data_IF_748432088079
#
_entry.id   IF_748432088079
#
_cell.length_a   1.000
_cell.length_b   1.000
_cell.length_c   1.000
_cell.angle_alpha   90.00
_cell.angle_beta   90.00
_cell.angle_gamma   90.00
#
_symmetry.space_group_name_H-M   'P 1'
#
loop_
_entity.id
_entity.type
_entity.pdbx_description
1 polymer ?
#
# COMPACT_ATOMS: atom_id res chain seq x y z
N UNK A 1 22.48 -8.79 34.23
CA UNK A 1 22.11 -10.07 33.94
C UNK A 1 20.63 -10.24 34.26
N UNK A 2 19.83 -9.80 35.42
CA UNK A 2 18.38 -10.05 35.64
C UNK A 2 17.88 -9.46 34.91
N UNK A 3 18.29 -7.97 34.33
CA UNK A 3 17.01 -7.50 33.46
C UNK A 3 17.41 -7.63 31.64
N UNK A 4 18.33 -8.45 31.58
CA UNK A 4 18.34 -9.41 30.46
C UNK A 4 17.22 -10.74 30.00
N UNK A 5 16.90 -11.53 31.52
CA UNK A 5 16.24 -12.55 31.67
C UNK A 5 15.14 -12.28 31.69
N UNK A 6 14.60 -10.79 32.60
CA UNK A 6 13.46 -10.22 32.62
C UNK A 6 12.97 -9.57 31.04
N UNK A 7 13.58 -9.41 29.69
CA UNK A 7 13.14 -9.24 28.82
C UNK A 7 13.15 -10.13 27.72
N UNK A 8 13.71 -11.45 28.17
CA UNK A 8 13.76 -12.56 27.31
C UNK A 8 12.50 -13.33 27.46
N UNK A 9 11.81 -13.53 29.03
CA UNK A 9 10.41 -13.69 29.20
C UNK A 9 9.20 -12.81 28.72
N UNK A 10 9.33 -11.72 28.88
CA UNK A 10 8.78 -10.75 27.91
C UNK A 10 8.55 -10.95 26.24
N UNK A 11 9.67 -11.65 25.23
CA UNK A 11 9.33 -11.92 23.84
C UNK A 11 8.42 -13.52 24.03
N UNK A 12 8.93 -14.11 25.16
CA UNK A 12 8.35 -15.75 24.89
C UNK A 12 6.78 -14.89 25.04
N UNK A 13 6.29 -13.61 25.68
CA UNK A 13 4.86 -14.24 25.98
C UNK A 13 4.42 -13.37 24.78
N UNK A 14 4.96 -12.63 24.12
CA UNK A 14 5.03 -12.25 22.87
C UNK A 14 5.34 -13.05 21.29
N UNK A 15 5.55 -14.12 21.62
CA UNK A 15 5.38 -15.14 20.67
C UNK A 15 4.02 -15.78 20.41
N UNK A 16 2.99 -15.52 21.48
CA UNK A 16 1.80 -16.05 21.30
C UNK A 16 0.73 -15.54 20.21
N UNK A 17 1.14 -13.96 19.78
CA UNK A 17 0.86 -12.73 18.75
C UNK A 17 1.14 -13.52 17.32
N UNK A 18 1.71 -14.27 17.08
CA UNK A 18 2.09 -15.20 15.62
C UNK A 18 0.56 -15.82 15.39
N UNK A 19 0.49 -16.73 16.13
CA UNK A 19 -1.41 -17.43 15.90
C UNK A 19 -2.33 -16.37 15.53
N UNK A 20 -1.99 -14.91 16.25
CA UNK A 20 -3.20 -14.56 16.33
C UNK A 20 -3.02 -13.43 14.52
N UNK A 21 -2.69 -13.52 14.13
CA UNK A 21 -2.02 -12.48 12.71
C UNK A 21 -3.20 -12.92 11.78
N UNK A 22 -3.76 -14.31 11.68
CA UNK A 22 -4.64 -15.01 10.57
C UNK A 22 -6.33 -13.92 10.86
N UNK A 23 -6.01 -14.17 12.12
CA UNK A 23 -7.64 -12.90 12.70
C UNK A 23 -7.48 -11.49 12.12
N UNK A 24 -6.11 -10.92 12.07
CA UNK A 24 -5.74 -9.59 11.31
C UNK A 24 -5.85 -10.16 9.91
N UNK A 25 -5.81 -11.14 9.21
CA UNK A 25 -6.36 -11.25 7.69
C UNK A 25 -7.79 -11.16 7.48
N UNK A 26 -8.87 -11.49 8.33
CA UNK A 26 -10.23 -11.34 8.27
C UNK A 26 -10.36 -9.43 8.58
N UNK A 27 -10.00 -9.05 9.47
CA UNK A 27 -10.34 -7.78 9.81
C UNK A 27 -10.03 -6.69 8.74
N UNK A 28 -8.58 -7.30 7.78
CA UNK A 28 -7.71 -6.23 6.84
C UNK A 28 -8.91 -6.43 5.16
N UNK A 29 -9.45 -8.22 5.46
CA UNK A 29 -10.21 -7.92 4.07
C UNK A 29 -11.53 -7.31 4.43
N UNK A 30 -12.17 -7.19 5.49
CA UNK A 30 -13.29 -6.59 5.82
C UNK A 30 -13.02 -4.83 5.41
N UNK A 31 -12.01 -4.28 5.80
CA UNK A 31 -11.30 -3.03 5.51
C UNK A 31 -11.37 -3.05 4.77
N UNK A 32 -10.79 -3.63 3.80
CA UNK A 32 -10.34 -3.23 2.93
C UNK A 32 -11.56 -3.19 1.52
N UNK A 33 -12.50 -4.10 1.70
CA UNK A 33 -13.83 -3.34 1.12
C UNK A 33 -14.72 -2.42 1.36
N UNK A 34 -14.55 -2.08 3.04
CA UNK A 34 -15.32 -0.85 3.20
C UNK A 34 -14.30 0.25 3.08
N UNK A 35 -13.03 0.37 2.48
CA UNK A 35 -12.22 1.14 1.94
C UNK A 35 -12.49 1.33 0.43
N UNK A 36 -12.98 0.25 0.24
CA UNK A 36 -12.88 0.38 -1.52
C UNK A 36 -14.34 0.94 -1.94
N UNK A 37 -15.28 1.41 -1.11
CA UNK A 37 -16.58 1.61 -1.24
C UNK A 37 -17.50 0.92 -1.62
N UNK A 38 -17.62 -0.27 -1.28
CA UNK A 38 -18.35 -2.13 -2.10
C UNK A 38 -19.57 -1.37 -0.79
N UNK A 39 -20.73 -1.34 -1.49
CA UNK A 39 -22.16 -1.69 -1.19
C UNK A 39 -22.46 -3.17 -0.63
N UNK A 40 -22.96 -2.69 1.17
CA UNK A 40 -23.37 -4.20 1.39
C UNK A 40 -22.21 -5.70 1.47
N UNK A 41 -21.49 -4.77 2.72
CA UNK A 41 -20.18 -5.72 2.64
C UNK A 41 -20.54 -6.68 3.92
N UNK A 42 -20.72 -7.84 3.66
CA UNK A 42 -21.39 -8.69 4.27
C UNK A 42 -19.74 -8.96 5.67
N UNK A 43 -20.05 -8.34 6.82
CA UNK A 43 -18.91 -8.20 7.35
C UNK A 43 -18.30 -9.91 8.01
N UNK A 44 -19.14 -10.62 8.31
CA UNK A 44 -18.96 -11.97 8.77
C UNK A 44 -18.13 -12.85 7.69
N UNK A 45 -18.62 -12.90 6.27
CA UNK A 45 -18.98 -14.07 6.05
C UNK A 45 -17.36 -13.29 5.04
N UNK A 46 -17.09 -11.79 4.73
CA UNK A 46 -15.53 -12.04 4.48
C UNK A 46 -14.43 -11.96 5.86
N UNK A 47 -15.07 -11.57 6.96
CA UNK A 47 -14.01 -11.44 7.91
C UNK A 47 -13.67 -13.35 8.14
N UNK A 48 -14.61 -14.49 7.94
CA UNK A 48 -14.07 -15.57 8.22
C UNK A 48 -13.30 -16.30 6.19
N UNK A 49 -14.21 -15.56 5.41
CA UNK A 49 -13.28 -15.83 4.21
C UNK A 49 -11.75 -15.17 3.98
N UNK A 50 -11.38 -14.08 4.65
CA UNK A 50 -10.34 -13.48 4.85
C UNK A 50 -9.34 -14.35 5.75
N UNK A 51 -9.80 -14.68 6.61
CA UNK A 51 -8.85 -15.50 7.67
C UNK A 51 -8.54 -17.05 6.91
N UNK A 52 -9.70 -17.94 6.50
CA UNK A 52 -9.63 -18.67 5.45
C UNK A 52 -8.59 -19.09 4.55
N UNK A 53 -8.52 -18.26 3.89
CA UNK A 53 -8.22 -17.89 2.32
C UNK A 53 -6.55 -17.55 2.26
N UNK A 54 -6.52 -16.88 3.67
CA UNK A 54 -5.01 -16.40 3.87
C UNK A 54 -4.28 -16.69 5.16
N UNK A 55 -4.65 -17.86 5.53
CA UNK A 55 -3.95 -18.27 7.26
C UNK A 55 -2.66 -18.13 7.19
N UNK A 56 -2.16 -19.42 5.94
CA UNK A 56 -0.74 -19.23 5.84
C UNK A 56 0.06 -17.96 5.45
N UNK A 57 -0.27 -17.65 4.79
CA UNK A 57 0.18 -16.28 4.41
C UNK A 57 0.26 -15.39 5.50
N UNK A 58 -0.60 -15.19 6.22
CA UNK A 58 -0.41 -14.59 7.69
C UNK A 58 -0.14 -14.89 8.73
N UNK A 59 0.64 -16.52 9.20
CA UNK A 59 1.06 -16.79 9.73
C UNK A 59 2.56 -16.26 9.24
N UNK A 60 3.22 -16.47 8.29
CA UNK A 60 4.41 -16.30 7.59
C UNK A 60 4.79 -14.84 7.99
N UNK A 61 3.76 -13.78 7.45
CA UNK A 61 3.66 -12.50 8.17
C UNK A 61 4.01 -12.22 9.28
N UNK A 62 3.22 -12.91 10.53
CA UNK A 62 3.39 -12.81 11.38
C UNK A 62 4.83 -13.39 12.22
N UNK A 63 5.38 -14.25 11.39
CA UNK A 63 6.60 -14.91 12.05
C UNK A 63 7.65 -13.57 11.62
N UNK A 64 7.64 -13.05 10.19
CA UNK A 64 8.56 -12.09 9.51
C UNK A 64 8.43 -10.42 10.66
N UNK A 65 7.48 -10.07 11.07
CA UNK A 65 6.86 -8.99 11.65
C UNK A 65 7.54 -9.30 13.08
N UNK A 66 7.28 -10.58 13.83
CA UNK A 66 7.76 -10.25 14.85
C UNK A 66 9.23 -10.57 15.29
N UNK A 67 9.85 -11.09 14.21
CA UNK A 67 11.47 -11.32 13.93
C UNK A 67 11.75 -9.74 13.45
N UNK A 68 11.19 -8.64 13.14
CA UNK A 68 11.70 -7.49 12.61
C UNK A 68 11.50 -6.86 13.92
N UNK A 69 10.39 -7.07 14.57
CA UNK A 69 10.05 -5.80 16.08
C UNK A 69 11.50 -6.76 16.93
N UNK A 70 11.33 -8.23 16.81
CA UNK A 70 12.17 -8.41 18.28
C UNK A 70 14.08 -8.44 17.41
N UNK A 71 14.65 -8.20 16.39
CA UNK A 71 15.96 -7.93 16.14
C UNK A 71 16.12 -5.86 16.49
N UNK A 72 14.90 -5.57 16.07
CA UNK A 72 14.51 -3.90 16.15
C UNK A 72 15.25 -3.67 17.41
N UNK A 73 14.26 -4.29 18.40
CA UNK A 73 13.91 -3.72 19.94
C UNK A 73 15.62 -4.05 20.34
N UNK A 74 16.06 -5.47 20.27
CA UNK A 74 17.10 -5.90 21.34
C UNK A 74 18.19 -4.41 20.32
N UNK A 75 18.32 -4.40 19.08
CA UNK A 75 19.68 -3.44 18.36
C UNK A 75 19.29 -2.55 19.09
N UNK A 76 18.27 -1.34 19.32
CA UNK A 76 18.38 -0.78 19.63
C UNK A 76 18.75 -0.46 21.02
N UNK A 77 17.67 -1.57 21.64
CA UNK A 77 18.51 -1.50 23.39
C UNK A 77 20.16 -1.60 23.77
N UNK A 78 20.71 -2.67 22.80
CA UNK A 78 22.09 -2.70 23.00
C UNK A 78 22.77 -1.21 22.94
N UNK A 79 22.29 -0.81 21.57
CA UNK A 79 23.20 0.29 21.12
C UNK A 79 23.03 1.41 22.00
N UNK A 80 21.63 1.60 22.55
CA UNK A 80 21.37 2.53 23.53
C UNK A 80 21.83 2.58 24.70
N UNK A 81 22.58 1.53 25.46
CA UNK A 81 23.46 0.77 26.42
C UNK A 81 24.80 1.25 26.38
N UNK A 82 25.12 1.10 24.75
CA UNK A 82 26.31 1.10 24.66
C UNK A 82 26.62 2.82 24.62
N UNK A 83 25.67 3.57 23.76
CA UNK A 83 25.71 5.31 23.78
C UNK A 83 26.39 5.43 25.38
N UNK A 84 25.85 5.04 26.00
CA UNK A 84 25.81 5.90 27.15
C UNK A 84 27.17 5.78 27.62
N UNK A 85 28.13 5.17 26.70
CA UNK A 85 29.27 4.92 27.46
C UNK A 85 30.21 5.48 26.99
N UNK A 86 30.14 5.23 25.74
CA UNK A 86 30.62 5.66 24.42
C UNK A 86 30.03 5.90 23.07
N UNK A 87 29.92 7.66 22.98
CA UNK A 87 28.76 8.44 22.23
C UNK A 87 28.96 7.82 20.57
N UNK A 88 30.48 7.04 20.27
CA UNK A 88 30.27 6.59 18.83
C UNK A 88 29.26 5.42 18.76
N UNK A 89 28.65 4.93 19.20
CA UNK A 89 28.00 4.00 19.65
C UNK A 89 26.09 4.57 18.75
N UNK A 90 26.42 5.53 18.71
CA UNK A 90 24.96 6.58 18.68
C UNK A 90 24.62 6.68 17.37
N UNK A 91 26.00 6.10 16.65
CA UNK A 91 25.69 6.17 14.66
C UNK A 91 24.70 4.67 14.68
N UNK A 92 25.52 3.77 14.67
CA UNK A 92 24.78 2.08 14.97
C UNK A 92 23.47 1.77 15.16
N UNK A 93 23.32 3.31 16.20
CA UNK A 93 21.59 3.17 16.77
C UNK A 93 20.65 4.32 15.62
N UNK A 94 20.98 4.96 15.14
CA UNK A 94 20.39 6.04 14.37
C UNK A 94 20.13 4.83 13.11
N UNK A 95 20.82 3.92 12.65
CA UNK A 95 21.08 3.08 11.77
C UNK A 95 19.51 2.28 11.97
N UNK A 96 19.79 1.59 13.41
CA UNK A 96 18.65 0.30 13.76
C UNK A 96 17.54 1.05 13.85
N UNK A 97 17.00 2.36 13.98
CA UNK A 97 16.10 3.07 14.28
C UNK A 97 15.78 3.38 13.05
N UNK A 98 16.38 3.90 12.17
CA UNK A 98 16.05 4.04 10.83
C UNK A 98 15.53 2.95 9.70
N UNK A 99 16.01 1.56 10.26
CA UNK A 99 15.46 -0.11 9.81
C UNK A 99 14.31 -0.48 10.64
N UNK A 100 14.00 0.02 11.83
CA UNK A 100 12.82 -0.17 12.62
C UNK A 100 11.96 0.91 11.87
N UNK A 101 12.25 1.98 11.30
CA UNK A 101 10.85 2.82 11.15
C UNK A 101 10.58 1.59 9.91
N UNK A 102 11.38 1.31 8.74
CA UNK A 102 11.56 1.37 7.60
C UNK A 102 10.53 -0.05 7.44
N UNK A 103 10.92 -1.11 8.46
CA UNK A 103 9.77 -2.51 8.50
C UNK A 103 8.45 -2.04 9.05
N UNK A 104 8.09 -0.93 9.96
CA UNK A 104 7.09 -0.46 10.08
C UNK A 104 6.39 0.22 8.95
N UNK A 105 6.88 0.71 8.41
CA UNK A 105 5.92 1.19 7.19
C UNK A 105 6.03 0.02 6.07
N UNK A 106 6.54 -0.36 5.66
CA UNK A 106 6.69 -1.94 5.12
C UNK A 106 5.39 -2.83 5.34
N UNK A 107 5.25 -2.91 6.78
CA UNK A 107 3.86 -3.92 7.44
C UNK A 107 2.53 -2.98 7.20
N UNK A 108 2.64 -1.95 6.47
CA UNK A 108 1.36 -0.91 6.64
C UNK A 108 1.01 -1.27 5.33
N UNK A 109 1.74 -2.12 4.21
CA UNK A 109 1.44 -2.34 3.01
C UNK A 109 0.91 -4.00 2.74
N UNK A 110 2.07 -4.58 3.72
CA UNK A 110 2.45 -6.06 3.08
C UNK A 110 0.63 -6.92 3.64
N UNK A 111 -0.55 -6.59 4.55
CA UNK A 111 -1.28 -6.83 5.44
C UNK A 111 -2.70 -6.54 3.63
N UNK A 112 -2.76 -5.48 3.36
CA UNK A 112 -3.56 -5.08 2.13
C UNK A 112 -3.26 -5.58 1.22
N UNK A 113 -1.98 -5.60 0.68
CA UNK A 113 -1.77 -6.38 -0.26
C UNK A 113 -1.99 -7.63 -0.25
N UNK A 114 -1.96 -8.55 0.73
CA UNK A 114 -1.84 -9.94 0.79
C UNK A 114 -3.50 -10.06 0.67
N UNK A 115 -4.34 -9.12 1.01
CA UNK A 115 -5.95 -9.57 0.73
C UNK A 115 -6.62 -9.30 -0.59
N UNK A 116 -6.07 -8.33 -1.17
CA UNK A 116 -6.40 -7.71 -2.18
C UNK A 116 -5.71 -8.39 -3.48
N UNK A 117 -4.40 -8.72 -3.52
CA UNK A 117 -4.33 -8.65 -5.15
C UNK A 117 -3.76 -10.61 -5.02
N UNK A 118 -3.84 -11.72 -5.67
CA UNK A 118 -3.48 -12.88 -5.69
C UNK A 118 -1.88 -12.39 -6.60
N UNK A 119 -0.71 -12.50 -5.54
CA UNK A 119 0.40 -11.97 -6.19
C UNK A 119 1.43 -13.05 -5.00
N UNK A 120 2.32 -13.40 -5.55
CA UNK A 120 3.37 -13.97 -5.02
C UNK A 120 4.18 -13.00 -3.81
N UNK A 121 4.32 -14.38 -2.74
CA UNK A 121 4.78 -13.72 -1.26
C UNK A 121 6.07 -12.56 -1.50
N UNK A 122 7.13 -12.90 -2.61
CA UNK A 122 8.16 -12.42 -2.85
C UNK A 122 7.71 -10.90 -3.69
N UNK A 123 6.79 -11.30 -4.49
CA UNK A 123 6.71 -9.76 -5.19
C UNK A 123 5.24 -8.74 -3.61
N UNK A 124 4.96 -9.12 -2.52
CA UNK A 124 4.17 -8.48 -1.94
C UNK A 124 5.54 -7.94 -1.00
N UNK A 125 6.55 -8.65 -0.47
CA UNK A 125 7.33 -7.72 0.01
C UNK A 125 8.20 -6.86 -0.38
N UNK A 126 8.44 -7.06 -1.80
CA UNK A 126 8.98 -6.08 -2.68
C UNK A 126 8.37 -5.12 -3.27
N UNK A 127 6.93 -4.91 -3.06
CA UNK A 127 6.51 -3.91 -3.27
C UNK A 127 5.98 -2.86 -2.63
N UNK A 128 5.80 -3.96 -1.17
CA UNK A 128 5.52 -3.10 0.28
C UNK A 128 7.01 -2.45 0.19
N UNK A 129 8.10 -3.12 0.06
CA UNK A 129 9.33 -2.15 0.46
C UNK A 129 9.71 -0.65 -0.73
N UNK A 130 9.29 -1.63 -1.80
CA UNK A 130 9.65 -0.02 -2.98
C UNK A 130 8.47 0.89 -2.38
N UNK A 131 6.74 0.34 -1.35
CA UNK A 131 6.62 1.80 -1.45
C UNK A 131 6.30 2.35 -0.39
N UNK A 132 7.13 1.85 0.99
CA UNK A 132 7.56 2.35 1.92
C UNK A 132 8.19 3.66 1.89
N UNK A 133 8.92 3.69 0.61
CA UNK A 133 10.26 4.98 0.49
C UNK A 133 9.14 5.93 -0.69
N UNK A 134 8.31 5.21 -1.66
CA UNK A 134 8.03 5.75 -2.54
C UNK A 134 6.90 6.43 -2.40
N UNK A 135 6.02 6.14 -0.86
CA UNK A 135 4.42 7.06 -0.65
C UNK A 135 4.89 7.47 0.85
N UNK A 136 6.25 7.87 1.58
CA UNK A 136 6.33 8.58 2.64
C UNK A 136 5.62 9.16 2.95
N UNK A 137 4.75 9.96 2.13
CA UNK A 137 3.49 11.32 2.63
C UNK A 137 2.22 10.04 3.58
N UNK A 138 2.46 9.50 3.02
CA UNK A 138 0.68 8.63 3.21
C UNK A 138 1.49 7.67 4.55
N UNK A 139 2.49 7.35 4.28
CA UNK A 139 2.90 6.47 5.68
C UNK A 139 3.43 7.46 6.36
N UNK A 140 3.08 8.67 7.08
CA UNK A 140 2.83 9.57 7.93
C UNK A 140 1.87 9.85 7.99
N UNK A 141 1.15 9.65 7.15
CA UNK A 141 -0.86 10.00 7.64
C UNK A 141 -1.06 9.24 8.46
N UNK A 142 -0.42 7.29 7.45
CA UNK A 142 -1.04 6.21 8.99
C UNK A 142 -0.67 6.75 10.11
N UNK A 143 0.54 6.97 10.23
CA UNK A 143 1.13 7.42 11.44
C UNK A 143 0.59 7.86 12.68
N UNK A 144 0.01 9.26 11.97
CA UNK A 144 -0.85 10.39 12.54
C UNK A 144 -1.99 9.56 12.85
N UNK A 145 -2.82 9.18 12.49
CA UNK A 145 -4.11 8.34 12.19
C UNK A 145 -3.88 7.33 13.60
N UNK A 146 -3.20 6.76 13.51
CA UNK A 146 -2.57 5.49 14.50
C UNK A 146 -2.49 6.26 16.27
N UNK A 147 -1.56 7.56 15.58
CA UNK A 147 -0.89 8.38 17.28
C UNK A 147 -2.50 8.80 17.76
N UNK A 148 -3.73 9.49 17.09
CA UNK A 148 -4.86 9.98 17.37
C UNK A 148 -5.39 8.21 18.28
N UNK A 149 -5.56 7.38 17.32
CA UNK A 149 -6.51 5.95 18.06
C UNK A 149 -5.67 6.12 19.41
N UNK A 150 -3.93 5.51 19.93
CA UNK A 150 -3.41 5.27 20.90
C UNK A 150 -3.47 6.39 21.88
N UNK A 151 -3.78 7.51 21.56
CA UNK A 151 -4.50 8.92 22.30
C UNK A 151 -5.39 8.38 23.11
N UNK A 152 -6.97 8.60 22.01
CA UNK A 152 -7.82 8.17 22.62
C UNK A 152 -8.11 6.72 23.59
N UNK A 153 -7.60 5.70 22.84
CA UNK A 153 -7.57 4.78 23.50
C UNK A 153 -7.14 4.92 25.06
N UNK A 154 -5.93 5.38 25.38
CA UNK A 154 -4.62 5.90 26.41
C UNK A 154 -6.25 6.52 27.48
N UNK A 155 -7.07 7.72 26.82
CA UNK A 155 -7.87 8.36 27.11
C UNK A 155 -8.97 7.48 28.07
N UNK A 156 -9.37 6.58 27.49
CA UNK A 156 -10.57 5.59 27.64
C UNK A 156 -10.25 4.96 28.87
N UNK A 157 -8.93 4.54 28.85
CA UNK A 157 -8.29 3.34 29.93
C UNK A 157 -8.01 4.70 31.29
N UNK A 158 -7.61 5.92 30.80
CA UNK A 158 -7.39 6.83 32.03
C UNK A 158 -8.44 7.22 32.95
N UNK A 159 -10.01 6.93 32.49
CA UNK A 159 -11.05 7.31 32.63
C UNK A 159 -12.13 5.58 33.35
N UNK A 160 -11.19 5.09 33.59
CA UNK A 160 -11.18 3.84 34.04
C UNK A 160 -11.29 3.86 35.49
N UNK A 161 -12.25 4.07 36.48
CA UNK A 161 -12.40 4.48 38.36
C UNK A 161 -11.46 2.87 38.71
N UNK A 162 -12.12 1.67 38.05
CA UNK A 162 -11.58 0.61 39.38
C UNK A 162 -11.32 -0.31 38.63
N UNK A 163 -10.57 -1.18 38.77
CA UNK A 163 -9.43 -1.84 38.22
C UNK A 163 -10.22 -3.20 37.26
N UNK A 164 -11.56 -3.47 37.52
CA UNK A 164 -12.06 -4.09 36.96
C UNK A 164 -12.83 -3.73 35.48
N UNK A 165 -13.39 -2.59 35.73
CA UNK A 165 -13.62 -1.58 34.38
C UNK A 165 -12.45 -1.46 33.37
N UNK A 166 -11.24 -1.18 34.09
CA UNK A 166 -9.33 -0.93 33.53
C UNK A 166 -9.56 -2.15 32.38
N UNK A 167 -9.44 -3.74 32.94
CA UNK A 167 -9.29 -5.43 32.58
C UNK A 167 -10.32 -5.41 31.60
N UNK A 168 -11.83 -4.94 31.64
CA UNK A 168 -13.15 -5.15 30.49
C UNK A 168 -12.66 -4.16 29.87
N UNK A 169 -12.01 -3.29 29.48
CA UNK A 169 -11.44 -1.94 28.56
C UNK A 169 -10.28 -2.24 28.13
N UNK A 170 -9.41 -3.11 28.38
CA UNK A 170 -7.86 -3.12 27.90
C UNK A 170 -8.19 -4.29 27.03
N UNK A 171 -9.08 -5.73 27.59
CA UNK A 171 -9.47 -6.51 26.37
C UNK A 171 -10.48 -5.94 25.27
N UNK A 172 -11.06 -4.89 25.55
CA UNK A 172 -12.36 -4.76 24.24
C UNK A 172 -11.38 -4.08 23.52
N UNK A 173 -10.77 -2.94 23.83
CA UNK A 173 -10.04 -2.22 23.15
C UNK A 173 -8.57 -2.89 22.17
N UNK A 174 -8.14 -3.74 23.17
CA UNK A 174 -7.12 -4.57 22.25
C UNK A 174 -7.15 -6.05 21.57
N UNK A 175 -8.78 -6.34 21.70
CA UNK A 175 -9.22 -7.15 20.88
C UNK A 175 -9.89 -7.26 19.51
N UNK A 176 -10.87 -5.97 19.92
CA UNK A 176 -11.54 -5.42 18.56
C UNK A 176 -11.86 -4.31 18.30
N UNK A 177 -11.58 -3.25 19.20
CA UNK A 177 -11.36 -1.75 18.68
C UNK A 177 -10.09 -1.92 18.20
N UNK A 178 -8.71 -1.73 18.91
CA UNK A 178 -7.65 -1.32 18.31
C UNK A 178 -7.22 -2.09 16.68
N UNK A 179 -7.41 -3.87 16.54
CA UNK A 179 -7.10 -4.37 15.37
C UNK A 179 -8.08 -3.55 14.22
N UNK A 180 -9.11 -3.22 14.45
CA UNK A 180 -10.36 -3.03 13.31
C UNK A 180 -10.39 -1.54 12.99
N UNK A 181 -9.71 -0.72 14.15
CA UNK A 181 -9.48 1.10 13.54
C UNK A 181 -8.24 0.98 12.91
N UNK A 182 -7.25 0.29 13.43
CA UNK A 182 -5.89 0.36 12.94
C UNK A 182 -5.88 0.15 11.56
N UNK A 183 -6.55 -1.15 11.28
CA UNK A 183 -6.59 -1.90 10.08
C UNK A 183 -7.26 -0.65 8.98
N UNK A 184 -8.60 -0.20 9.18
CA UNK A 184 -9.23 0.90 8.81
C UNK A 184 -8.44 2.06 8.27
N UNK A 185 -7.70 2.46 9.17
CA UNK A 185 -6.52 3.93 8.99
C UNK A 185 -5.67 3.35 8.50
N UNK A 186 -5.02 2.16 8.25
CA UNK A 186 -4.01 2.00 7.32
C UNK A 186 -4.67 1.54 6.11
N UNK A 187 -5.45 0.90 5.62
CA UNK A 187 -6.02 1.03 4.52
C UNK A 187 -6.24 2.14 3.86
N UNK A 188 -7.39 3.06 4.80
CA UNK A 188 -7.60 4.18 3.67
C UNK A 188 -6.19 4.93 3.74
N UNK A 189 -4.90 4.99 4.26
CA UNK A 189 -4.04 5.52 4.01
C UNK A 189 -3.23 4.87 2.49
N UNK A 190 -3.16 3.98 2.70
CA UNK A 190 -2.71 2.96 1.74
C UNK A 190 -3.30 2.47 0.19
N UNK A 191 -4.19 2.12 0.05
CA UNK A 191 -5.06 1.53 -0.38
C UNK A 191 -5.13 2.32 -2.27
N UNK A 192 -5.85 2.91 -2.21
CA UNK A 192 -5.60 4.06 -3.83
C UNK A 192 -4.05 4.07 -4.24
N UNK A 193 -2.98 4.52 -3.47
CA UNK A 193 -1.67 4.23 -4.22
C UNK A 193 -1.42 2.82 -4.33
N UNK A 194 -1.42 2.25 -3.63
CA UNK A 194 -1.24 0.72 -3.41
C UNK A 194 -1.46 -0.04 -4.86
N UNK A 195 -3.17 0.10 -5.51
CA UNK A 195 -3.44 -0.24 -6.30
C UNK A 195 -3.24 0.48 -7.82
N UNK A 196 -3.23 1.72 -7.62
CA UNK A 196 -2.44 2.57 -9.22
C UNK A 196 -1.11 1.95 -9.44
N UNK A 197 -0.23 1.52 -8.22
CA UNK A 197 0.81 1.25 -8.31
C UNK A 197 0.74 -0.69 -8.84
N UNK A 198 0.23 -1.28 -8.43
CA UNK A 198 -0.13 -2.43 -9.04
C UNK A 198 -0.71 -2.73 -10.30
N UNK A 199 -1.85 -1.90 -10.41
CA UNK A 199 -2.89 -2.03 -11.62
C UNK A 199 -2.10 -1.40 -12.67
N UNK A 200 -1.50 -0.37 -12.88
CA UNK A 200 -1.21 0.30 -13.84
C UNK A 200 0.36 -0.09 -14.41
N UNK A 201 0.97 -0.86 -13.35
CA UNK A 201 2.26 -1.76 -13.80
C UNK A 201 2.00 -2.72 -14.53
N UNK A 202 1.26 -3.33 -14.08
CA UNK A 202 0.69 -4.68 -14.48
C UNK A 202 -0.13 -4.15 -15.99
N UNK A 203 -0.69 -3.61 -16.41
CA UNK A 203 -1.10 -2.86 -17.91
C UNK A 203 0.03 -2.37 -18.92
N UNK A 204 1.01 -1.69 -17.94
CA UNK A 204 1.84 -1.11 -18.85
C UNK A 204 2.63 -2.36 -19.04
N UNK A 205 3.05 -3.24 -18.22
CA UNK A 205 4.40 -4.74 -18.61
C UNK A 205 3.12 -5.37 -19.44
N UNK A 206 1.99 -5.65 -19.76
CA UNK A 206 1.93 -6.37 -20.82
C UNK A 206 1.78 -5.74 -22.14
N UNK A 207 1.61 -4.50 -21.86
CA UNK A 207 1.63 -3.46 -23.36
C UNK A 207 3.07 -3.88 -23.56
N UNK A 208 3.67 -3.82 -23.30
CA UNK A 208 5.29 -3.81 -23.50
C UNK A 208 5.98 -5.66 -24.14
N UNK A 209 5.46 -6.17 -23.44
CA UNK A 209 5.32 -7.44 -23.54
C UNK A 209 4.86 -7.62 -25.05
N UNK A 210 3.54 -7.61 -25.48
CA UNK A 210 2.98 -7.76 -26.40
C UNK A 210 3.73 -6.61 -27.68
N UNK A 211 4.24 -5.76 -27.36
CA UNK A 211 4.84 -5.15 -28.24
C UNK A 211 6.16 -5.35 -28.54
N UNK A 212 7.19 -6.66 -27.52
CA UNK A 212 8.53 -6.84 -27.85
C UNK A 212 7.71 -8.68 -28.19
N UNK A 213 6.61 -8.86 -28.55
CA UNK A 213 6.16 -10.31 -28.88
C UNK A 213 6.20 -10.10 -30.10
N UNK A 214 5.34 -8.81 -30.86
CA UNK A 214 5.04 -8.12 -32.31
C UNK A 214 6.76 -7.97 -33.03
N UNK A 215 7.60 -7.31 -32.07
CA UNK A 215 8.91 -7.22 -32.73
C UNK A 215 9.66 -8.65 -32.78
N UNK A 216 9.28 -9.97 -32.06
CA UNK A 216 9.84 -11.06 -32.29
C UNK A 216 9.43 -11.74 -33.58
N UNK A 217 7.58 -11.28 -33.76
CA UNK A 217 7.37 -11.94 -34.91
C UNK A 217 7.27 -11.23 -36.16
N UNK A 218 8.39 -10.53 -36.23
CA UNK A 218 8.66 -9.96 -37.51
C UNK A 218 7.59 -9.17 -38.23
N UNK A 219 6.55 -8.89 -37.24
CA UNK A 219 5.32 -8.21 -38.15
C UNK A 219 5.94 -6.60 -37.57
N UNK A 220 6.29 -6.61 -37.29
CA UNK A 220 7.06 -4.75 -37.60
C UNK A 220 6.91 -4.49 -39.33
N UNK A 221 5.96 -4.34 -39.89
CA UNK A 221 5.97 -3.39 -41.61
C UNK A 221 5.96 -2.15 -40.88
N UNK A 222 7.52 -1.74 -41.38
CA UNK A 222 7.80 0.11 -40.84
C UNK A 222 6.42 0.69 -41.81
N UNK A 223 5.98 0.19 -42.40
CA UNK A 223 4.31 0.81 -42.58
C UNK A 223 3.35 0.48 -42.02
N UNK A 224 3.16 0.15 -40.99
CA UNK A 224 1.98 0.94 -39.87
C UNK A 224 1.99 1.80 -39.75
N UNK A 225 1.97 2.83 -40.61
CA UNK A 225 0.86 3.98 -40.73
C UNK A 225 0.38 4.71 -39.15
N UNK A 226 0.66 5.37 -38.36
CA UNK A 226 -0.28 5.07 -36.89
C UNK A 226 -1.31 4.93 -37.22
N UNK A 227 -2.31 4.19 -36.79
CA UNK A 227 -4.21 4.10 -36.94
C UNK A 227 -4.73 4.82 -37.40
N UNK A 228 -4.65 5.60 -37.96
CA UNK A 228 -4.81 6.90 -38.52
C UNK A 228 -6.40 6.70 -38.07
N UNK A 229 -5.85 7.68 -36.59
CA UNK A 229 -7.51 8.03 -35.71
C UNK A 229 -8.25 9.06 -36.74
N UNK A 230 -9.51 8.43 -36.55
CA UNK A 230 -10.75 9.38 -37.59
C UNK A 230 -10.72 10.70 -37.15
N UNK A 231 -10.02 11.67 -37.63
CA UNK A 231 -10.18 13.00 -37.00
C UNK A 231 -10.81 13.74 -37.82
N UNK A 232 -11.95 12.71 -38.98
CA UNK A 232 -12.88 13.66 -39.72
C UNK A 232 -14.32 14.27 -38.61
N UNK A 233 -14.60 13.27 -37.66
CA UNK A 233 -15.95 13.61 -36.66
C UNK A 233 -15.45 14.76 -35.71
N UNK A 234 -14.14 15.52 -35.78
CA UNK A 234 -13.80 16.51 -34.94
C UNK A 234 -14.26 17.56 -35.38
N UNK A 235 -15.29 18.34 -34.12
CA UNK A 235 -15.73 19.68 -34.40
C UNK A 235 -14.94 20.53 -33.91
N UNK A 236 -14.44 20.96 -34.52
CA UNK A 236 -13.21 22.43 -34.26
C UNK A 236 -13.72 23.30 -35.03
N UNK A 237 -14.11 24.30 -34.26
CA UNK A 237 -14.91 25.81 -35.01
C UNK A 237 -13.31 26.13 -35.50
N UNK A 238 -13.77 26.48 -36.78
CA UNK A 238 -12.72 26.85 -38.09
C UNK A 238 -12.57 28.62 -38.03
N UNK A 239 -13.42 29.37 -37.39
CA UNK A 239 -14.20 30.50 -37.63
C UNK A 239 -13.15 31.95 -36.39
N UNK A 240 -12.32 30.42 -35.12
CA UNK A 240 -11.67 31.15 -33.87
C UNK A 240 -10.18 31.56 -34.63
N UNK A 241 -9.66 32.39 -34.58
CA UNK A 241 -8.12 32.89 -34.53
C UNK A 241 -7.02 32.82 -33.64
N UNK A 242 -6.53 31.87 -33.77
CA UNK A 242 -5.26 31.75 -32.42
C UNK A 242 -4.68 30.42 -32.46
N UNK A 243 -3.69 30.51 -32.10
CA UNK A 243 -2.51 28.73 -31.81
C UNK A 243 -3.22 28.41 -30.51
N UNK A 244 -4.56 28.20 -30.07
CA UNK A 244 -4.72 27.70 -29.11
C UNK A 244 -4.39 25.99 -28.50
N UNK A 245 -3.78 25.53 -27.78
CA UNK A 245 -3.90 24.32 -27.31
C UNK A 245 -5.22 24.10 -27.34
N UNK A 246 -5.77 22.55 -27.45
CA UNK A 246 -6.57 22.00 -27.41
C UNK A 246 -6.20 20.57 -26.78
N UNK A 247 -7.25 20.19 -25.80
CA UNK A 247 -6.80 18.66 -25.34
C UNK A 247 -7.70 17.85 -26.00
N UNK A 248 -6.96 17.13 -27.01
CA UNK A 248 -7.74 16.14 -27.92
C UNK A 248 -7.41 14.27 -27.36
N UNK A 249 -7.82 13.39 -26.96
CA UNK A 249 -7.51 11.93 -26.64
C UNK A 249 -6.23 11.78 -25.98
N UNK A 250 -6.61 12.57 -24.33
CA UNK A 250 -5.37 12.71 -23.69
C UNK A 250 -4.70 13.49 -23.68
N UNK A 251 -4.15 14.15 -24.74
CA UNK A 251 -2.96 15.04 -25.59
C UNK A 251 -3.54 16.62 -25.74
N UNK A 252 -2.69 17.62 -25.01
CA UNK A 252 -2.52 18.87 -25.45
C UNK A 252 -1.93 19.34 -26.77
N UNK A 253 -2.76 19.66 -27.81
CA UNK A 253 -2.50 19.64 -29.66
C UNK A 253 -2.71 21.14 -29.54
N UNK A 254 -2.10 21.40 -30.65
CA UNK A 254 -2.09 23.23 -31.27
C UNK A 254 -3.40 22.84 -32.16
N UNK A 255 -4.17 23.86 -31.92
CA UNK A 255 -5.37 23.98 -33.08
C UNK A 255 -5.01 23.83 -34.58
N UNK A 256 -3.79 24.30 -34.82
CA UNK A 256 -3.65 24.60 -35.87
C UNK A 256 -3.31 22.89 -36.66
N UNK A 257 -2.62 22.40 -35.99
CA UNK A 257 -2.56 21.23 -36.19
C UNK A 257 -3.08 19.73 -36.29
N UNK A 258 -4.44 20.17 -35.47
CA UNK A 258 -5.80 19.44 -35.59
C UNK A 258 -6.33 19.42 -36.55
N UNK A 259 -6.35 21.37 -37.36
CA UNK A 259 -7.26 21.18 -38.43
C UNK A 259 -6.51 20.44 -39.48
N UNK A 260 -4.86 20.59 -39.52
CA UNK A 260 -4.13 19.87 -40.61
C UNK A 260 -4.44 18.10 -40.69
N UNK A 261 -4.56 17.93 -39.62
CA UNK A 261 -5.24 16.24 -38.91
C UNK A 261 -6.31 15.88 -39.87
N UNK A 262 -7.25 16.95 -39.36
CA UNK A 262 -8.72 16.69 -40.23
C UNK A 262 -8.72 16.95 -41.50
N UNK A 263 -8.39 17.75 -42.01
CA UNK A 263 -8.01 17.91 -43.63
C UNK A 263 -7.49 16.91 -44.43
N UNK A 264 -6.49 16.02 -43.89
CA UNK A 264 -5.57 14.89 -44.61
C UNK A 264 -6.35 13.80 -44.22
N UNK A 265 -6.95 13.38 -42.90
CA UNK A 265 -8.38 12.50 -42.54
C UNK A 265 -9.17 12.95 -44.19
N UNK A 266 -10.22 13.86 -44.55
CA UNK A 266 -11.35 13.91 -45.23
C UNK A 266 -10.33 13.63 -46.32
N UNK A 267 -8.94 14.03 -47.08
CA UNK A 267 -8.86 13.59 -47.96
C UNK A 267 -8.52 12.40 -48.48
N UNK A 268 -7.96 11.86 -47.97
CA UNK A 268 -7.96 10.06 -47.59
C UNK A 268 -9.55 9.66 -47.66
N UNK A 269 -10.19 10.48 -47.06
CA UNK A 269 -11.80 9.51 -47.27
C UNK A 269 -12.53 9.72 -48.43
N UNK A 270 -12.35 11.03 -49.10
CA UNK A 270 -13.14 11.34 -50.83
C UNK A 270 -11.69 10.34 -51.88
N UNK A 271 -10.34 9.85 -51.56
CA UNK A 271 -9.60 9.23 -52.21
C UNK A 271 -9.29 7.82 -52.35
N UNK A 272 -10.95 7.40 -51.40
CA UNK A 272 -11.65 5.69 -51.51
C UNK A 272 -12.63 5.86 -52.18
#
# INVERSE_FOLDING_TARGET
INTLTGLNSMFIYFLTIIPLFPFYAGVTQVTSHMVRGEENVDVFSNFIGGIKENLLRFLIHGVVMYSAVFISYYSIVLYLGLGSKNGMFYVPLVICILIAIFFLFMFFYVPPMTVTFDIKMKDIYKNSALMTVGELKHNLFAVFGILILFLVCATVLMCSFTPVLLIIFTIVLALFIVPSILSFIINSAVYKNMYSMIVDRDSKSKTIDKKMENRRKGQFRDDEEPVAEDYSDLEIDESADGDEFIFYNGKMMKRSYLLKLKKEAEERKNAK
#
